data_IF_657367169385
#
_entry.id   IF_657367169385
#
_cell.length_a   1.000
_cell.length_b   1.000
_cell.length_c   1.000
_cell.angle_alpha   90.00
_cell.angle_beta   90.00
_cell.angle_gamma   90.00
#
_symmetry.space_group_name_H-M   'P 1'
#
loop_
_entity.id
_entity.type
_entity.pdbx_description
1 polymer ?
#
# COMPACT_ATOMS: atom_id res chain seq x y z
N UNK A 1 6.86 -0.24 -9.61
CA UNK A 1 5.79 0.80 -9.60
C UNK A 1 7.18 2.41 -9.36
N UNK A 2 6.10 4.09 -9.57
CA UNK A 2 7.12 4.66 -9.15
C UNK A 2 6.75 5.32 -7.92
N UNK A 3 7.55 6.01 -7.02
CA UNK A 3 7.37 6.88 -6.04
C UNK A 3 7.26 8.22 -6.23
N UNK A 4 6.30 8.89 -6.32
CA UNK A 4 5.73 10.41 -6.30
C UNK A 4 6.83 10.91 -5.60
N UNK A 5 6.86 10.85 -4.04
CA UNK A 5 7.37 11.94 -2.98
C UNK A 5 8.17 10.93 -2.31
N UNK A 6 9.28 10.87 -2.54
CA UNK A 6 9.95 10.02 -1.73
C UNK A 6 10.63 10.77 -0.39
N UNK A 7 10.10 11.75 -0.59
CA UNK A 7 10.37 12.53 1.18
C UNK A 7 9.37 12.40 1.94
N UNK A 8 7.93 11.42 1.17
CA UNK A 8 7.10 11.27 2.47
C UNK A 8 7.31 10.44 3.69
N UNK A 9 7.03 10.74 4.52
CA UNK A 9 7.65 9.54 5.98
C UNK A 9 7.69 8.58 5.51
N UNK A 10 5.99 8.08 5.42
CA UNK A 10 5.39 6.44 5.14
C UNK A 10 6.32 5.62 3.95
N UNK A 11 7.03 6.70 3.12
CA UNK A 11 8.13 6.43 2.17
C UNK A 11 9.38 6.06 2.39
N UNK A 12 10.07 6.31 3.75
CA UNK A 12 11.06 6.28 4.32
C UNK A 12 11.53 4.66 3.92
N UNK A 13 12.79 4.30 3.50
CA UNK A 13 13.39 3.21 3.81
C UNK A 13 12.76 2.49 2.29
N UNK A 14 11.43 2.88 1.68
CA UNK A 14 11.15 1.73 0.59
C UNK A 14 12.03 1.98 -0.58
N UNK A 15 12.35 0.79 -1.22
CA UNK A 15 13.55 0.56 -2.06
C UNK A 15 12.19 0.32 -3.66
N UNK A 16 11.63 -0.56 -3.32
CA UNK A 16 10.96 -1.73 -4.37
C UNK A 16 9.33 -1.76 -3.58
N UNK A 17 8.37 -1.57 -4.15
CA UNK A 17 7.28 -1.54 -3.84
C UNK A 17 6.67 -1.94 -4.66
N UNK A 18 6.03 -3.60 -4.40
CA UNK A 18 5.54 -4.39 -5.91
C UNK A 18 4.35 -5.12 -5.11
N UNK A 19 3.10 -5.50 -5.69
CA UNK A 19 3.08 -6.63 -5.71
C UNK A 19 2.51 -7.17 -7.17
N UNK A 20 1.73 -8.43 -6.75
CA UNK A 20 1.17 -9.33 -8.10
C UNK A 20 -0.34 -8.91 -8.11
N UNK A 21 -1.19 -8.01 -7.78
CA UNK A 21 -2.38 -7.66 -7.97
C UNK A 21 -2.22 -6.81 -8.60
N UNK A 22 -3.49 -6.35 -8.73
CA UNK A 22 -4.29 -5.38 -9.99
C UNK A 22 -3.89 -3.49 -9.52
N UNK A 23 -3.58 -2.52 -10.26
CA UNK A 23 -3.12 -1.19 -10.46
C UNK A 23 -5.01 -1.12 -10.73
N UNK A 24 -5.97 -0.56 -9.83
CA UNK A 24 -7.25 -0.37 -9.96
C UNK A 24 -7.06 1.26 -10.73
N UNK A 25 -8.47 1.64 -11.43
CA UNK A 25 -8.87 2.85 -11.97
C UNK A 25 -9.36 3.90 -10.68
N UNK A 26 -8.11 4.69 -10.06
CA UNK A 26 -8.42 5.94 -9.19
C UNK A 26 -8.02 7.07 -10.11
N UNK A 27 -9.32 7.61 -10.38
CA UNK A 27 -9.44 8.76 -11.33
C UNK A 27 -9.93 9.81 -10.66
N UNK A 28 -10.44 9.79 -9.42
CA UNK A 28 -10.25 11.25 -9.07
C UNK A 28 -10.01 11.19 -7.56
N UNK A 29 -9.16 11.84 -6.44
CA UNK A 29 -9.08 12.07 -5.08
C UNK A 29 -9.61 13.23 -5.32
N UNK A 30 -10.35 13.30 -4.22
CA UNK A 30 -11.69 14.55 -3.49
C UNK A 30 -10.79 15.34 -2.00
N UNK A 31 -10.79 16.67 -2.61
CA UNK A 31 -10.57 17.33 -1.27
C UNK A 31 -8.63 17.55 -1.60
N UNK A 32 -8.13 17.76 -0.04
CA UNK A 32 -6.78 17.25 0.31
C UNK A 32 -5.95 16.02 -0.04
N UNK A 33 -6.23 15.42 -0.70
CA UNK A 33 -6.23 13.79 -1.11
C UNK A 33 -4.63 14.29 -1.70
N UNK A 34 -3.53 13.56 -1.32
CA UNK A 34 -2.33 14.34 -2.21
C UNK A 34 -1.51 12.39 -2.59
N UNK A 35 -1.41 12.08 -3.55
CA UNK A 35 -0.76 10.83 -4.11
C UNK A 35 0.45 10.86 -3.76
N UNK A 36 1.03 9.83 -2.74
CA UNK A 36 2.49 9.74 -2.82
C UNK A 36 3.06 8.54 -3.20
N UNK A 37 2.68 7.61 -3.98
CA UNK A 37 2.71 6.44 -4.62
C UNK A 37 2.12 6.50 -6.12
N UNK A 38 2.23 6.08 -6.83
CA UNK A 38 1.69 6.11 -8.60
C UNK A 38 2.20 4.30 -8.62
N UNK A 39 1.22 3.63 -9.25
CA UNK A 39 1.52 2.44 -9.75
C UNK A 39 1.45 2.25 -11.05
N UNK A 40 2.97 1.58 -11.74
CA UNK A 40 2.96 1.43 -12.79
C UNK A 40 2.56 -0.24 -13.50
N UNK A 41 1.47 -0.49 -14.47
CA UNK A 41 1.33 -1.94 -14.51
C UNK A 41 2.47 -2.52 -15.36
N UNK A 42 2.85 -3.40 -15.12
CA UNK A 42 3.91 -4.28 -15.62
C UNK A 42 3.37 -5.38 -16.51
N UNK A 43 4.33 -5.79 -17.77
CA UNK A 43 4.03 -6.39 -18.66
C UNK A 43 3.81 -8.00 -18.36
N UNK A 44 4.68 -7.90 -16.86
CA UNK A 44 4.99 -9.61 -16.39
C UNK A 44 4.60 -9.40 -14.87
N UNK A 45 4.98 -10.61 -13.92
CA UNK A 45 4.32 -10.78 -12.38
C UNK A 45 5.41 -10.96 -12.07
N UNK A 46 6.72 -10.04 -12.24
CA UNK A 46 7.65 -9.79 -11.22
C UNK A 46 8.11 -8.25 -11.26
N UNK A 47 8.92 -7.98 -10.29
CA UNK A 47 9.12 -7.04 -9.75
C UNK A 47 10.14 -5.91 -10.92
N UNK A 48 11.00 -6.78 -11.33
CA UNK A 48 11.68 -6.13 -12.54
C UNK A 48 11.19 -6.43 -14.21
N UNK A 49 9.66 -6.43 -14.07
CA UNK A 49 9.26 -6.56 -15.57
C UNK A 49 9.24 -5.40 -15.89
N UNK A 50 8.76 -5.01 -17.06
CA UNK A 50 8.74 -3.30 -17.60
C UNK A 50 7.43 -2.97 -17.96
N UNK A 51 7.03 -1.81 -17.39
CA UNK A 51 5.86 -0.90 -17.72
C UNK A 51 5.38 -1.20 -19.08
N UNK A 52 3.88 -1.66 -19.02
CA UNK A 52 3.68 -1.39 -20.55
C UNK A 52 3.34 -0.09 -21.11
N UNK A 53 3.45 -0.18 -21.98
CA UNK A 53 2.98 1.70 -22.67
C UNK A 53 1.52 1.77 -23.02
N UNK A 54 1.11 2.97 -22.72
CA UNK A 54 0.28 3.42 -23.34
C UNK A 54 -0.92 3.97 -22.01
N UNK A 55 -2.64 3.55 -22.09
CA UNK A 55 -3.18 3.90 -21.99
C UNK A 55 -3.33 3.03 -20.39
N UNK A 56 -2.92 2.13 -20.10
CA UNK A 56 -3.03 1.54 -18.76
C UNK A 56 -1.87 2.67 -17.44
N UNK A 57 -0.72 3.27 -17.89
CA UNK A 57 0.17 4.01 -17.11
C UNK A 57 0.23 5.37 -17.71
N UNK A 58 -0.98 5.69 -18.73
CA UNK A 58 -0.90 7.37 -19.14
C UNK A 58 -2.60 7.93 -18.82
N UNK A 59 -2.38 8.74 -17.79
CA UNK A 59 -1.47 8.26 -16.41
C UNK A 59 -1.27 7.41 -16.02
N UNK A 60 -0.41 7.07 -15.09
CA UNK A 60 -0.79 5.89 -13.66
C UNK A 60 -1.41 6.35 -12.52
N UNK A 61 -2.28 5.40 -11.81
CA UNK A 61 -2.81 5.72 -11.29
C UNK A 61 -2.12 5.65 -9.71
N UNK A 62 -3.17 6.57 -8.73
CA UNK A 62 -2.38 6.69 -7.35
C UNK A 62 -2.66 5.39 -6.63
N UNK A 63 -1.63 4.83 -5.90
CA UNK A 63 -1.89 3.04 -5.16
C UNK A 63 -1.82 3.20 -3.58
N UNK A 64 -0.93 4.66 -3.47
CA UNK A 64 -1.54 5.01 -2.40
C UNK A 64 -0.95 6.61 -1.99
N UNK A 65 -2.11 7.60 -1.31
CA UNK A 65 -2.55 8.62 -0.66
C UNK A 65 -2.46 8.90 0.39
N UNK A 66 -2.29 10.21 1.37
CA UNK A 66 -2.50 10.63 2.27
C UNK A 66 -3.81 11.94 2.17
N UNK A 67 -4.71 11.75 3.52
CA UNK A 67 -5.22 13.45 3.57
C UNK A 67 -5.64 13.61 4.88
N UNK A 68 -5.87 14.30 5.39
CA UNK A 68 -6.26 14.82 6.44
C UNK A 68 -8.00 14.30 6.91
N UNK A 69 -8.86 14.50 7.87
CA UNK A 69 -10.11 14.31 8.16
C UNK A 69 -10.38 15.18 9.66
N UNK A 70 -11.41 15.92 9.65
CA UNK A 70 -11.51 16.92 10.97
C UNK A 70 -13.23 15.99 10.66
N UNK A 71 -12.82 15.83 12.10
CA UNK A 71 -14.52 15.02 12.61
C UNK A 71 -15.21 16.14 13.40
N UNK A 72 -16.73 15.59 13.69
CA UNK A 72 -17.49 16.73 14.27
C UNK A 72 -16.88 17.47 15.91
N UNK A 73 -16.00 16.42 16.33
CA UNK A 73 -15.52 17.23 17.50
C UNK A 73 -14.79 18.21 17.29
N UNK A 74 -14.22 18.50 16.13
CA UNK A 74 -13.27 19.89 15.67
C UNK A 74 -11.57 18.84 15.15
N UNK A 75 -11.45 17.73 16.22
CA UNK A 75 -10.19 17.09 15.89
C UNK A 75 -9.83 16.34 14.44
N UNK A 76 -8.08 17.07 14.23
CA UNK A 76 -8.02 16.78 12.79
C UNK A 76 -7.13 15.08 12.74
N UNK A 77 -7.27 14.14 12.04
CA UNK A 77 -6.81 13.13 12.27
C UNK A 77 -5.76 12.77 10.86
N UNK A 78 -4.88 12.01 10.79
CA UNK A 78 -4.41 11.64 9.32
C UNK A 78 -5.39 10.57 8.76
N UNK A 79 -5.21 10.34 7.81
CA UNK A 79 -6.09 9.23 6.79
C UNK A 79 -4.74 8.84 5.92
N UNK A 80 -4.28 7.64 5.98
CA UNK A 80 -3.94 7.23 4.88
C UNK A 80 -4.64 5.55 4.22
N UNK A 81 -4.80 5.91 2.52
CA UNK A 81 -5.18 4.81 2.17
C UNK A 81 -4.29 4.26 1.02
N UNK A 82 -4.75 2.99 0.75
CA UNK A 82 -4.01 2.61 -0.35
C UNK A 82 -4.61 1.59 -0.93
N UNK A 83 -4.60 1.16 -2.27
CA UNK A 83 -5.35 -0.01 -2.94
C UNK A 83 -4.48 -1.40 -3.31
N UNK A 84 -3.18 -1.18 -2.51
CA UNK A 84 -2.33 -2.49 -2.17
C UNK A 84 -2.98 -2.76 -0.99
N UNK A 85 -2.57 -4.35 -0.63
CA UNK A 85 -2.76 -4.84 0.64
C UNK A 85 -3.73 -6.51 0.51
N UNK A 86 -3.73 -7.13 -0.58
CA UNK A 86 -3.46 -8.53 -0.76
C UNK A 86 -2.60 -9.22 0.20
N UNK A 87 -2.84 -10.19 0.41
CA UNK A 87 -2.42 -11.14 1.22
C UNK A 87 -0.70 -11.12 0.96
N UNK A 88 -0.87 -11.61 -0.55
CA UNK A 88 0.61 -11.75 -1.36
C UNK A 88 1.42 -10.23 -1.63
N UNK A 89 0.78 -9.32 -1.56
CA UNK A 89 1.47 -7.90 -1.89
C UNK A 89 2.70 -8.08 -0.48
N UNK A 90 2.18 -8.19 0.78
CA UNK A 90 2.69 -8.04 2.15
C UNK A 90 4.26 -9.37 1.81
N UNK A 91 3.98 -10.01 1.10
CA UNK A 91 5.75 -10.72 0.40
C UNK A 91 6.53 -9.81 0.17
N UNK A 92 6.55 -8.51 -0.70
CA UNK A 92 7.00 -7.29 -0.65
C UNK A 92 7.55 -6.92 0.52
N UNK A 93 9.04 -6.34 0.37
CA UNK A 93 9.68 -5.98 1.72
C UNK A 93 9.09 -4.04 1.71
N UNK A 94 9.19 -3.93 0.56
CA UNK A 94 8.82 -2.21 0.56
C UNK A 94 7.60 -2.12 0.74
N UNK A 95 6.37 -3.23 0.58
CA UNK A 95 5.16 -2.59 0.66
C UNK A 95 5.03 -3.43 1.88
N UNK A 96 5.47 -4.11 2.87
CA UNK A 96 5.41 -4.25 4.64
C UNK A 96 5.91 -2.87 5.25
N UNK A 97 7.11 -2.37 4.85
CA UNK A 97 7.92 -1.06 5.10
C UNK A 97 6.61 -0.02 5.17
N UNK A 98 6.01 0.42 3.62
CA UNK A 98 5.45 1.50 3.52
C UNK A 98 4.08 1.05 4.54
N UNK A 99 3.49 -0.15 4.57
CA UNK A 99 1.83 -0.06 5.63
C UNK A 99 2.53 -0.07 7.02
N UNK A 100 3.64 -0.46 7.94
CA UNK A 100 4.76 -0.27 9.16
C UNK A 100 4.37 1.24 9.41
N UNK A 101 5.23 2.15 8.31
CA UNK A 101 5.40 3.33 8.42
C UNK A 101 4.19 4.46 8.36
N UNK A 102 2.82 3.80 7.64
CA UNK A 102 1.72 4.70 7.96
C UNK A 102 0.77 4.41 9.20
N UNK A 103 1.54 3.51 9.63
CA UNK A 103 0.75 3.28 11.04
C UNK A 103 1.37 4.10 12.48
N UNK A 104 3.11 4.37 11.95
CA UNK A 104 3.49 5.15 12.84
C UNK A 104 3.33 6.45 12.57
N UNK A 105 3.61 6.86 11.23
CA UNK A 105 3.03 8.33 10.71
C UNK A 105 1.70 8.24 11.20
N UNK A 106 0.86 7.69 11.01
CA UNK A 106 -0.90 7.97 11.74
C UNK A 106 -1.09 8.23 13.33
N UNK A 107 -0.03 7.63 13.95
CA UNK A 107 0.25 7.69 15.28
C UNK A 107 1.03 8.72 15.72
N UNK A 108 1.25 9.88 14.51
CA UNK A 108 2.41 11.25 14.85
C UNK A 108 4.13 10.89 15.46
N UNK A 109 4.21 9.42 15.10
CA UNK A 109 5.65 9.47 15.50
C UNK A 109 6.32 8.75 14.63
N UNK A 110 6.80 9.82 13.49
CA UNK A 110 6.98 9.60 12.36
C UNK A 110 8.60 9.62 12.47
N UNK A 111 9.11 10.35 13.87
CA UNK A 111 10.44 10.09 14.00
C UNK A 111 11.32 8.80 14.00
N UNK A 112 10.57 8.38 14.85
CA UNK A 112 10.42 6.64 15.01
C UNK A 112 10.97 6.01 13.43
N UNK A 113 10.34 6.44 12.00
CA UNK A 113 10.30 6.08 10.98
C UNK A 113 11.90 6.08 10.62
N UNK A 114 12.36 4.89 10.20
CA UNK A 114 14.10 4.98 10.35
C UNK A 114 14.21 4.10 8.92
N UNK A 115 15.15 4.27 7.83
CA UNK A 115 15.49 3.58 6.65
C UNK A 115 15.63 1.65 6.77
N UNK A 116 16.04 1.72 8.01
CA UNK A 116 16.42 0.63 8.27
C UNK A 116 15.81 -0.11 9.75
N UNK A 117 14.42 0.58 9.67
CA UNK A 117 13.39 0.28 10.29
C UNK A 117 13.04 -1.72 10.15
N UNK A 118 13.08 -2.07 11.15
CA UNK A 118 12.86 -4.03 10.80
C UNK A 118 10.54 -4.07 10.90
N UNK A 119 11.08 -4.94 9.50
CA UNK A 119 9.70 -4.66 8.77
C UNK A 119 9.72 -6.46 8.61
N UNK A 120 10.47 -7.03 8.74
CA UNK A 120 10.75 -8.30 9.28
C UNK A 120 9.21 -9.29 9.54
N UNK A 121 8.71 -10.31 8.52
CA UNK A 121 8.24 -10.77 8.78
C UNK A 121 7.98 -11.71 10.08
N UNK A 122 6.99 -12.21 10.84
CA UNK A 122 7.09 -12.73 12.23
C UNK A 122 6.58 -14.32 12.31
N UNK A 123 7.58 -15.11 12.18
CA UNK A 123 7.01 -16.61 12.07
C UNK A 123 6.39 -16.74 10.69
N UNK A 124 5.98 -17.92 10.14
CA UNK A 124 5.54 -18.45 9.11
C UNK A 124 4.52 -17.70 7.99
N UNK A 125 4.86 -17.08 7.22
CA UNK A 125 3.86 -16.23 6.59
C UNK A 125 3.23 -17.37 4.87
N UNK A 126 2.23 -17.94 5.14
CA UNK A 126 2.08 -18.40 3.73
C UNK A 126 0.68 -17.87 2.93
N UNK A 127 1.01 -17.13 2.06
CA UNK A 127 -0.23 -16.32 1.86
C UNK A 127 -1.08 -17.24 0.48
N UNK A 128 -2.75 -16.88 0.27
CA UNK A 128 -2.88 -17.70 -0.98
C UNK A 128 -2.85 -16.47 -1.59
N UNK A 129 -3.03 -16.77 -2.91
CA UNK A 129 -3.70 -16.10 -4.13
C UNK A 129 -5.17 -15.36 -3.79
N UNK A 130 -5.67 -14.61 -4.47
CA UNK A 130 -7.13 -14.50 -4.70
C UNK A 130 -7.35 -15.55 -5.65
N UNK A 131 -8.95 -15.62 -5.86
CA UNK A 131 -9.44 -16.32 -6.60
C UNK A 131 -11.19 -16.08 -6.37
N UNK A 132 -11.74 -15.92 -7.38
CA UNK A 132 -13.19 -15.55 -6.95
C UNK A 132 -13.73 -17.37 -6.88
N UNK A 133 -14.63 -17.26 -6.17
CA UNK A 133 -14.89 -17.98 -5.32
C UNK A 133 -14.41 -19.05 -4.35
N UNK A 134 -12.88 -18.93 -4.20
CA UNK A 134 -11.97 -19.18 -3.43
C UNK A 134 -12.14 -19.15 -2.04
N UNK A 135 -13.05 -18.94 -1.85
CA UNK A 135 -13.24 -18.35 -0.03
C UNK A 135 -13.72 -19.59 0.69
N UNK A 136 -13.27 -19.85 1.73
CA UNK A 136 -13.78 -20.90 3.01
C UNK A 136 -15.19 -20.71 3.42
N UNK A 137 -16.36 -21.72 2.98
CA UNK A 137 -17.63 -21.14 3.47
C UNK A 137 -17.95 -21.24 5.02
N UNK A 138 -18.81 -21.09 5.88
CA UNK A 138 -18.98 -21.14 7.20
C UNK A 138 -18.26 -20.95 8.01
N UNK A 139 -17.03 -20.18 7.87
CA UNK A 139 -15.78 -19.65 8.51
C UNK A 139 -16.68 -18.52 10.02
N UNK A 140 -16.00 -18.53 11.19
CA UNK A 140 -16.95 -17.47 12.18
C UNK A 140 -15.16 -17.13 12.57
N UNK A 141 -15.52 -15.79 13.00
CA UNK A 141 -14.67 -15.43 13.72
C UNK A 141 -13.66 -16.05 15.07
N UNK A 142 -14.27 -17.36 15.92
CA UNK A 142 -13.91 -17.92 16.52
C UNK A 142 -12.76 -18.83 15.95
N UNK A 143 -13.14 -19.16 14.62
CA UNK A 143 -11.39 -20.09 14.13
C UNK A 143 -10.48 -19.75 13.79
N UNK A 144 -10.71 -17.97 14.58
CA UNK A 144 -9.35 -17.17 14.14
C UNK A 144 -8.71 -16.86 15.64
N UNK A 145 -8.68 -17.91 16.38
CA UNK A 145 -8.09 -17.43 17.41
C UNK A 145 -6.28 -18.56 17.47
#
# INVERSE_FOLDING_TARGET
MCIRDRSHPILRGCKEIWGDTDVYGVTQLEGDSDPILLGAVLAGMTPDAKPVDGKKNEPMMPVAWVKTYKGESGKVSKVFNTTMGAATDLVSEGTRRMMVNSMFWGLGMEEEITADLDVSIVGEYKPTKFGFGGFRKGLKPSDYK
#
